data_IF_423952500925
#
_entry.id   IF_423952500925
#
_cell.length_a   1.000
_cell.length_b   1.000
_cell.length_c   1.000
_cell.angle_alpha   90.00
_cell.angle_beta   90.00
_cell.angle_gamma   90.00
#
_symmetry.space_group_name_H-M   'P 1'
#
loop_
_entity.id
_entity.type
_entity.pdbx_description
1 polymer ?
#
# COMPACT_ATOMS: atom_id res chain seq x y z
N UNK A 1 -6.17 -12.64 -17.88
CA UNK A 1 -7.01 -11.81 -16.95
C UNK A 1 -6.78 -10.68 -17.34
N UNK A 2 -8.05 -9.79 -17.61
CA UNK A 2 -7.82 -8.41 -17.65
C UNK A 2 -7.37 -7.61 -16.65
N UNK A 3 -6.30 -6.87 -16.84
CA UNK A 3 -5.70 -5.07 -16.44
C UNK A 3 -6.78 -3.98 -17.00
N UNK A 4 -7.11 -3.42 -16.06
CA UNK A 4 -8.03 -2.13 -16.35
C UNK A 4 -6.75 -0.60 -15.89
N UNK A 5 -6.05 -0.27 -16.35
CA UNK A 5 -5.55 1.40 -16.15
C UNK A 5 -6.64 2.61 -16.58
N UNK A 6 -6.14 3.12 -15.64
CA UNK A 6 -6.92 4.74 -15.78
C UNK A 6 -6.42 5.62 -16.45
N UNK A 7 -6.45 6.16 -17.77
CA UNK A 7 -6.06 7.07 -18.38
C UNK A 7 -6.31 8.58 -17.60
N UNK A 8 -5.35 8.91 -16.81
CA UNK A 8 -5.69 10.14 -15.84
C UNK A 8 -4.73 11.24 -17.07
N UNK A 9 -4.90 12.36 -17.77
CA UNK A 9 -4.71 13.21 -18.17
C UNK A 9 -3.05 13.71 -18.05
N UNK A 10 -2.94 13.49 -17.41
CA UNK A 10 -1.88 13.52 -16.90
C UNK A 10 -0.47 12.32 -16.32
N UNK A 11 -0.76 11.80 -17.32
CA UNK A 11 1.19 10.61 -17.01
C UNK A 11 1.16 9.36 -16.40
N UNK A 12 0.11 8.98 -15.56
CA UNK A 12 -0.01 7.70 -14.57
C UNK A 12 -1.02 7.17 -14.93
N UNK A 13 -0.57 5.88 -15.44
CA UNK A 13 -2.25 4.80 -15.08
C UNK A 13 -1.62 4.15 -13.92
N UNK A 14 -2.97 3.72 -13.40
CA UNK A 14 -2.85 3.05 -12.38
C UNK A 14 -3.32 1.70 -12.47
N UNK A 15 -2.84 0.96 -12.75
CA UNK A 15 -3.37 -1.00 -13.25
C UNK A 15 -3.81 -1.66 -12.13
N UNK A 16 -4.81 -2.10 -12.14
CA UNK A 16 -5.46 -2.70 -11.43
C UNK A 16 -5.48 -4.30 -11.99
N UNK A 17 -4.85 -5.41 -11.11
CA UNK A 17 -5.17 -6.77 -11.28
C UNK A 17 -6.02 -7.63 -10.52
N UNK A 18 -6.99 -8.22 -11.54
CA UNK A 18 -7.92 -8.75 -10.90
C UNK A 18 -7.64 -10.47 -10.41
N UNK A 19 -6.73 -10.45 -11.37
CA UNK A 19 -5.70 -11.78 -10.92
C UNK A 19 -5.22 -12.03 -9.60
N UNK A 20 -4.27 -11.00 -9.03
CA UNK A 20 -3.99 -10.81 -7.92
C UNK A 20 -4.53 -11.19 -6.56
N UNK A 21 -4.69 -11.90 -6.17
CA UNK A 21 -5.12 -12.10 -4.71
C UNK A 21 -5.12 -11.56 -3.51
N UNK A 22 -4.10 -10.40 -3.62
CA UNK A 22 -4.54 -9.80 -3.26
C UNK A 22 -5.66 -8.41 -3.01
N UNK A 23 -6.17 -7.79 -1.94
CA UNK A 23 -7.38 -7.27 -1.56
C UNK A 23 -7.23 -5.86 -2.84
N UNK A 24 -8.03 -5.41 -3.35
CA UNK A 24 -8.29 -4.66 -4.54
C UNK A 24 -7.59 -3.01 -3.94
N UNK A 25 -8.01 -2.89 -2.39
CA UNK A 25 -8.02 -1.62 -1.94
C UNK A 25 -5.99 -1.11 -1.37
N UNK A 26 -5.48 -2.61 -1.32
CA UNK A 26 -4.37 -2.73 -1.12
C UNK A 26 -3.50 -2.24 -2.40
N UNK A 27 -4.10 -2.89 -3.35
CA UNK A 27 -2.76 -2.51 -4.97
C UNK A 27 -3.01 -1.23 -5.03
N UNK A 28 -4.37 -0.52 -4.74
CA UNK A 28 -4.59 1.18 -5.28
C UNK A 28 -3.86 1.83 -4.24
N UNK A 29 -3.64 1.75 -2.79
CA UNK A 29 -2.82 2.64 -2.14
C UNK A 29 -1.25 2.13 -2.67
N UNK A 30 -0.93 0.67 -2.86
CA UNK A 30 0.49 0.44 -3.03
C UNK A 30 0.78 1.43 -4.06
N UNK A 31 0.34 1.35 -5.12
CA UNK A 31 0.31 2.20 -6.94
C UNK A 31 0.18 3.31 -6.79
N UNK A 32 -0.74 3.97 -5.76
CA UNK A 32 -0.28 5.61 -5.48
C UNK A 32 0.40 5.64 -4.32
N UNK A 33 1.07 5.11 -3.16
CA UNK A 33 2.17 5.04 -2.99
C UNK A 33 3.24 5.26 -3.55
N UNK A 34 3.59 4.10 -4.52
CA UNK A 34 4.66 4.40 -5.67
C UNK A 34 4.75 5.55 -6.01
N UNK A 35 3.96 5.66 -7.12
CA UNK A 35 3.88 6.89 -7.88
C UNK A 35 4.13 8.66 -7.06
N UNK A 36 3.81 8.53 -5.80
CA UNK A 36 4.32 9.51 -5.21
C UNK A 36 6.02 9.47 -4.72
N UNK A 37 6.18 8.30 -4.12
CA UNK A 37 7.41 7.88 -3.45
C UNK A 37 8.51 8.08 -4.99
N UNK A 38 8.12 8.22 -5.96
CA UNK A 38 9.36 8.22 -7.19
C UNK A 38 9.26 9.64 -7.92
N UNK A 39 8.29 10.15 -7.25
CA UNK A 39 8.03 11.63 -7.78
C UNK A 39 7.28 11.64 -8.83
N UNK A 40 6.54 10.58 -9.27
CA UNK A 40 5.86 10.72 -10.77
C UNK A 40 4.28 11.43 -10.51
N UNK A 41 4.14 11.57 -9.39
CA UNK A 41 2.77 12.29 -8.74
C UNK A 41 3.47 13.26 -7.52
N UNK A 42 3.33 14.62 -8.43
CA UNK A 42 4.33 15.65 -7.01
C UNK A 42 3.18 16.09 -6.07
N UNK A 43 3.65 16.71 -5.02
CA UNK A 43 2.82 17.51 -4.58
C UNK A 43 1.28 18.41 -4.68
N UNK A 44 0.67 18.60 -4.81
CA UNK A 44 -0.48 19.04 -5.11
C UNK A 44 -1.00 18.61 -6.47
N UNK A 45 -0.47 17.43 -6.81
CA UNK A 45 -0.83 16.33 -8.13
C UNK A 45 -2.42 15.90 -8.03
N UNK A 46 -3.31 16.50 -8.42
CA UNK A 46 -5.05 15.78 -8.56
C UNK A 46 -5.18 14.15 -8.53
N UNK A 47 -5.56 13.46 -7.97
CA UNK A 47 -5.54 11.86 -7.89
C UNK A 47 -7.25 12.22 -9.26
N UNK A 48 -7.43 11.14 -9.49
CA UNK A 48 -8.81 10.97 -10.31
C UNK A 48 -10.44 10.90 -9.22
N UNK A 49 -10.95 11.29 -9.36
CA UNK A 49 -12.24 10.58 -8.52
C UNK A 49 -12.67 9.42 -8.03
N UNK A 50 -12.69 9.04 -6.88
CA UNK A 50 -13.05 7.98 -6.43
C UNK A 50 -13.79 7.19 -7.83
N UNK A 51 -15.37 7.64 -8.05
CA UNK A 51 -16.45 7.46 -9.19
C UNK A 51 -15.24 6.54 -10.31
N UNK A 52 -14.77 7.91 -11.01
CA UNK A 52 -13.95 7.92 -12.22
C UNK A 52 -12.99 6.18 -11.85
N UNK A 53 -12.00 6.28 -11.05
CA UNK A 53 -10.83 5.20 -10.54
C UNK A 53 -11.66 3.95 -10.49
N UNK A 54 -12.88 4.21 -9.58
CA UNK A 54 -13.78 2.87 -9.72
C UNK A 54 -14.21 2.38 -10.89
N UNK A 55 -15.12 3.08 -11.92
CA UNK A 55 -15.11 2.77 -13.10
C UNK A 55 -14.07 2.17 -14.26
N UNK A 56 -13.27 2.88 -13.72
CA UNK A 56 -12.26 2.85 -15.11
C UNK A 56 -11.26 1.11 -14.58
N UNK A 57 -11.00 0.94 -13.44
CA UNK A 57 -10.64 -0.34 -12.64
C UNK A 57 -11.55 -1.22 -12.38
N UNK A 58 -12.78 -1.51 -12.82
CA UNK A 58 -14.34 -2.13 -12.38
C UNK A 58 -13.90 -2.76 -11.42
N UNK A 59 -13.72 -1.53 -10.22
CA UNK A 59 -13.76 -1.80 -8.53
C UNK A 59 -14.79 -0.82 -7.92
N UNK A 60 -15.49 -1.49 -6.88
CA UNK A 60 -16.57 -0.79 -6.21
C UNK A 60 -15.34 0.75 -5.53
N UNK A 61 -16.90 1.37 -5.58
CA UNK A 61 -16.95 2.69 -5.18
C UNK A 61 -16.27 1.91 -3.56
N UNK A 62 -16.59 1.65 -3.01
CA UNK A 62 -16.43 1.28 -1.45
C UNK A 62 -15.23 1.09 -1.53
N UNK A 63 -14.25 0.07 -1.92
CA UNK A 63 -12.99 -0.15 -1.88
C UNK A 63 -12.02 1.07 -2.12
N UNK A 64 -12.91 1.77 -3.56
CA UNK A 64 -12.01 2.65 -4.20
C UNK A 64 -11.53 3.87 -2.65
N UNK A 65 -12.75 3.52 -2.36
CA UNK A 65 -13.12 5.01 -0.85
C UNK A 65 -12.35 4.68 0.29
N UNK A 66 -12.24 3.03 0.30
CA UNK A 66 -11.48 2.49 1.67
C UNK A 66 -9.78 3.06 1.11
N UNK A 67 -9.07 2.75 0.41
CA UNK A 67 -7.91 2.88 -0.28
C UNK A 67 -7.31 4.75 -0.25
N UNK A 68 -8.34 5.43 -0.15
CA UNK A 68 -8.48 7.32 -0.43
C UNK A 68 -8.36 7.49 1.30
N UNK A 69 -9.18 7.01 2.23
CA UNK A 69 -9.31 7.55 3.47
C UNK A 69 -8.17 6.51 4.28
N UNK A 70 -7.84 5.64 3.79
CA UNK A 70 -6.76 5.38 4.26
C UNK A 70 -4.95 6.13 4.03
N UNK A 71 -4.68 6.51 2.92
CA UNK A 71 -4.14 7.10 2.08
C UNK A 71 -3.89 8.37 2.84
N UNK A 72 -5.08 8.94 3.08
CA UNK A 72 -5.40 10.41 3.77
C UNK A 72 -5.13 10.53 5.30
N UNK A 73 -5.34 9.05 6.08
CA UNK A 73 -4.81 9.22 7.31
C UNK A 73 -3.58 9.08 7.41
N UNK A 74 -2.88 8.32 6.51
CA UNK A 74 -1.55 8.07 6.55
C UNK A 74 -0.57 9.63 6.08
N UNK A 75 -1.68 10.43 5.13
CA UNK A 75 -0.83 11.53 5.45
C UNK A 75 -0.24 11.94 3.44
N UNK A 76 -0.65 10.96 3.14
CA UNK A 76 -0.21 10.94 1.83
C UNK A 76 -1.30 11.79 0.82
N UNK A 77 -2.37 12.01 1.14
CA UNK A 77 -3.33 12.53 0.17
C UNK A 77 -3.99 13.70 1.13
N UNK A 78 -4.58 14.49 0.40
CA UNK A 78 -5.46 15.02 1.43
C UNK A 78 -6.62 15.83 0.22
N UNK A 79 -7.83 15.67 0.52
CA UNK A 79 -9.16 15.74 0.53
C UNK A 79 -10.02 16.60 0.71
N UNK A 80 -9.96 18.07 -0.49
CA UNK A 80 -10.83 19.14 -0.17
C UNK A 80 -12.14 18.85 -0.65
N UNK A 81 -13.16 19.02 0.12
CA UNK A 81 -14.63 19.00 0.00
C UNK A 81 -15.06 20.15 -1.38
N UNK A 82 -15.33 19.31 -2.27
CA UNK A 82 -16.38 19.87 -3.95
C UNK A 82 -15.03 20.32 -4.32
N UNK A 83 -13.51 19.79 -4.14
CA UNK A 83 -12.78 20.19 -5.19
C UNK A 83 -12.11 18.82 -5.51
N UNK A 84 -11.98 17.35 -4.74
CA UNK A 84 -10.93 16.49 -5.04
C UNK A 84 -10.18 16.11 -3.73
N UNK A 85 -9.48 15.03 -4.55
CA UNK A 85 -8.09 14.51 -3.91
C UNK A 85 -7.16 15.14 -4.21
N UNK A 86 -5.96 15.37 -3.56
CA UNK A 86 -4.43 15.79 -3.86
C UNK A 86 -3.50 15.53 -3.38
N UNK A 87 -2.78 14.85 -3.84
CA UNK A 87 -1.35 14.83 -3.73
C UNK A 87 -1.02 15.50 -2.05
N UNK A 88 -0.36 15.16 -0.73
CA UNK A 88 -0.19 16.06 0.03
C UNK A 88 1.15 17.12 -0.24
N UNK A 89 1.09 18.22 0.48
CA UNK A 89 1.85 19.49 0.02
C UNK A 89 3.49 18.58 1.11
N UNK A 90 3.27 17.79 1.69
CA UNK A 90 3.89 18.03 3.32
C UNK A 90 4.01 16.19 3.07
N UNK A 91 4.57 15.93 1.93
CA UNK A 91 4.65 13.67 2.17
C UNK A 91 5.89 14.12 2.52
N UNK A 92 6.15 13.33 3.31
CA UNK A 92 7.58 12.25 3.82
C UNK A 92 7.76 11.01 2.82
N UNK A 93 8.76 11.63 1.50
CA UNK A 93 8.82 10.50 0.70
C UNK A 93 9.48 9.00 1.41
N UNK A 94 10.66 9.92 2.08
CA UNK A 94 11.58 8.42 3.13
C UNK A 94 10.28 7.57 3.48
N UNK A 95 9.38 7.95 4.39
CA UNK A 95 8.27 7.01 5.04
C UNK A 95 7.76 6.50 4.25
N UNK A 96 7.78 7.24 3.08
CA UNK A 96 6.62 6.14 1.62
C UNK A 96 7.47 5.38 1.07
N UNK A 97 8.81 5.58 0.56
CA UNK A 97 9.81 4.59 0.65
C UNK A 97 9.98 3.54 1.56
N UNK A 98 9.58 3.70 2.91
CA UNK A 98 9.47 2.71 3.62
C UNK A 98 8.60 1.44 3.71
N UNK A 99 7.29 2.34 3.36
CA UNK A 99 6.18 1.68 3.39
C UNK A 99 6.29 0.83 1.98
N UNK A 100 6.71 0.85 1.15
CA UNK A 100 7.05 0.03 -0.23
C UNK A 100 7.72 -1.11 0.15
N UNK A 101 8.96 -0.59 0.32
CA UNK A 101 9.45 -1.69 1.15
C UNK A 101 9.57 -2.86 1.93
N UNK A 102 8.78 -2.40 2.95
CA UNK A 102 7.91 -3.17 3.54
C UNK A 102 6.86 -4.26 2.95
N UNK A 103 6.08 -3.50 2.00
CA UNK A 103 5.20 -4.03 0.76
C UNK A 103 5.83 -5.24 0.13
N UNK A 104 7.06 -4.66 -0.38
CA UNK A 104 7.96 -5.89 -1.18
C UNK A 104 8.03 -6.84 -0.41
N UNK A 105 9.00 -6.41 0.99
CA UNK A 105 9.42 -8.23 1.76
C UNK A 105 8.66 -8.64 2.19
N UNK A 106 7.01 -8.39 2.16
CA UNK A 106 6.02 -9.31 3.11
C UNK A 106 5.53 -9.83 1.59
N UNK A 107 5.65 -9.56 0.22
CA UNK A 107 5.00 -10.42 -0.75
C UNK A 107 5.98 -11.25 -1.18
N UNK A 108 7.49 -11.23 -0.91
CA UNK A 108 8.37 -11.93 -0.65
C UNK A 108 8.35 -13.13 0.12
N UNK A 109 8.13 -12.46 1.53
CA UNK A 109 7.94 -13.67 2.40
C UNK A 109 6.60 -14.53 2.15
N UNK A 110 5.24 -14.14 1.53
CA UNK A 110 4.36 -14.67 1.10
C UNK A 110 4.89 -15.53 0.13
N UNK A 111 5.40 -15.60 -0.63
CA UNK A 111 6.10 -16.08 -2.07
C UNK A 111 6.91 -17.80 -1.41
N UNK A 112 7.75 -17.36 -0.69
CA UNK A 112 8.36 -18.03 -0.29
C UNK A 112 7.68 -19.09 0.89
N UNK A 113 6.78 -18.38 2.04
CA UNK A 113 6.14 -19.22 2.87
C UNK A 113 4.66 -20.32 2.02
N UNK A 114 4.47 -19.67 0.57
CA UNK A 114 3.83 -20.90 0.11
C UNK A 114 4.94 -22.25 -0.55
N UNK A 115 5.67 -21.81 -0.66
CA UNK A 115 7.40 -23.03 -1.65
C UNK A 115 7.12 -23.59 -0.26
N UNK A 116 7.28 -22.94 0.93
CA UNK A 116 7.62 -24.12 2.25
C UNK A 116 6.17 -24.57 3.35
N UNK A 117 5.11 -24.57 2.41
CA UNK A 117 3.93 -25.21 2.14
C UNK A 117 3.49 -24.37 3.85
N UNK A 118 3.75 -23.42 4.27
CA UNK A 118 3.36 -22.49 5.04
C UNK A 118 1.65 -21.48 5.33
N UNK A 119 1.02 -22.39 6.04
CA UNK A 119 -0.20 -21.25 6.05
C UNK A 119 0.06 -20.17 6.11
N UNK A 120 -1.02 -18.87 6.58
CA UNK A 120 -1.26 -17.76 6.53
C UNK A 120 -1.03 -17.18 8.08
N UNK A 121 -1.76 -18.31 8.81
CA UNK A 121 -1.23 -18.24 10.48
C UNK A 121 0.02 -18.17 10.67
N UNK A 122 0.61 -19.36 10.37
CA UNK A 122 1.89 -19.87 10.33
C UNK A 122 2.78 -19.05 9.68
N UNK A 123 2.71 -18.32 8.98
CA UNK A 123 3.46 -16.95 8.25
C UNK A 123 3.52 -16.00 8.99
N UNK A 124 2.32 -15.54 9.36
CA UNK A 124 2.10 -14.50 10.58
C UNK A 124 2.52 -15.04 11.91
N UNK A 125 2.82 -16.40 12.46
CA UNK A 125 3.32 -16.59 13.71
C UNK A 125 4.34 -15.96 13.80
N UNK A 126 5.77 -16.73 12.64
CA UNK A 126 6.90 -16.44 12.20
C UNK A 126 6.95 -14.67 12.50
N UNK A 127 6.33 -13.78 11.56
CA UNK A 127 6.35 -12.86 12.02
C UNK A 127 6.52 -12.01 13.01
N UNK A 128 5.20 -12.48 13.93
CA UNK A 128 4.86 -12.19 15.38
C UNK A 128 6.59 -12.98 16.24
N UNK A 129 6.92 -13.56 16.08
CA UNK A 129 7.99 -14.36 16.78
C UNK A 129 9.50 -13.07 16.20
N UNK A 130 9.55 -13.19 15.02
CA UNK A 130 10.38 -12.03 14.53
C UNK A 130 10.65 -10.54 15.04
N UNK A 131 8.85 -9.92 15.01
CA UNK A 131 8.97 -8.64 15.49
C UNK A 131 9.44 -8.34 17.20
N UNK A 132 8.65 -9.79 17.95
CA UNK A 132 8.62 -9.53 19.32
C UNK A 132 9.14 -10.81 20.20
N UNK A 133 10.51 -10.63 19.59
CA UNK A 133 11.60 -12.04 20.48
C UNK A 133 11.09 -11.80 21.65
N UNK A 134 10.58 -13.34 22.10
CA UNK A 134 10.71 -13.75 23.57
C UNK A 134 11.38 -12.63 24.42
N UNK A 135 10.85 -12.58 25.67
CA UNK A 135 11.48 -11.67 26.28
C UNK A 135 12.77 -12.89 27.53
N UNK A 136 12.77 -13.98 26.98
CA UNK A 136 13.56 -15.11 28.07
C UNK A 136 14.88 -14.69 27.31
N UNK A 137 15.68 -14.23 26.29
CA UNK A 137 16.87 -14.09 25.90
C UNK A 137 17.82 -13.42 26.08
N UNK A 138 17.65 -11.96 27.29
CA UNK A 138 18.28 -11.37 27.79
C UNK A 138 18.75 -11.65 29.08
N UNK A 139 19.56 -12.96 29.04
CA UNK A 139 20.29 -13.42 29.68
C UNK A 139 20.76 -12.27 30.68
N UNK A 140 20.47 -12.20 31.98
CA UNK A 140 21.15 -11.19 32.93
C UNK A 140 23.28 -11.64 32.92
N UNK A 141 23.44 -10.89 31.84
CA UNK A 141 25.01 -10.47 32.10
C UNK A 141 25.17 -9.42 33.12
N UNK A 142 24.26 -9.86 34.08
CA UNK A 142 25.01 -8.42 35.36
C UNK A 142 26.00 -9.53 35.55
N UNK A 143 27.16 -9.16 35.41
CA UNK A 143 28.67 -8.75 35.06
C UNK A 143 28.77 -7.34 36.75
N UNK A 144 28.84 -8.73 38.02
CA UNK A 144 29.28 -8.56 38.87
C UNK A 144 30.33 -7.43 38.77
#
# INVERSE_FOLDING_TARGET
>A
MPVYTVHNNMHSDLTISHADRRPMYLQIIEQIRHRVAIGDWKPGHELPSIRALAVATRVSVITVKRAYLELERDRVIVTRQGKGSFVAENVDLGLQLKHEELSQHLTAAAEIGKHLGLTTDQLVERLRETAEPSAGEHGDEEVA
#
